data_IF_588503239093
#
_entry.id   IF_588503239093
#
_cell.length_a   1.000
_cell.length_b   1.000
_cell.length_c   1.000
_cell.angle_alpha   90.00
_cell.angle_beta   90.00
_cell.angle_gamma   90.00
#
_symmetry.space_group_name_H-M   'P 1'
#
loop_
_entity.id
_entity.type
_entity.pdbx_description
1 polymer ?
#
# COMPACT_ATOMS: atom_id res chain seq x y z
N UNK A 1 11.49 19.67 -30.38
CA UNK A 1 11.52 18.20 -31.09
C UNK A 1 11.66 18.45 -32.52
N UNK A 2 13.00 17.38 -33.04
CA UNK A 2 13.34 17.90 -34.21
C UNK A 2 12.54 16.96 -34.82
N UNK A 3 12.85 17.10 -36.89
CA UNK A 3 12.54 15.99 -37.81
C UNK A 3 12.77 14.56 -37.49
N UNK A 4 14.76 14.64 -36.97
CA UNK A 4 15.06 12.96 -36.77
C UNK A 4 14.55 12.57 -35.78
N UNK A 5 14.10 12.66 -34.80
CA UNK A 5 13.56 12.92 -33.26
C UNK A 5 11.96 11.99 -33.65
N UNK A 6 11.17 12.77 -34.33
CA UNK A 6 9.83 12.21 -34.91
C UNK A 6 9.52 11.18 -35.55
N UNK A 7 10.73 10.80 -35.99
CA UNK A 7 11.13 9.68 -36.91
C UNK A 7 11.71 8.43 -36.21
N UNK A 8 12.71 8.26 -35.39
CA UNK A 8 12.67 7.81 -34.61
C UNK A 8 11.98 7.17 -33.61
N UNK A 9 11.07 8.04 -32.65
CA UNK A 9 9.93 7.78 -32.04
C UNK A 9 9.00 7.03 -33.12
N UNK A 10 8.55 6.93 -33.84
CA UNK A 10 7.44 6.53 -35.18
C UNK A 10 8.08 4.92 -35.33
N UNK A 11 9.52 4.98 -35.52
CA UNK A 11 10.55 4.11 -35.45
C UNK A 11 10.07 3.14 -34.55
N UNK A 12 10.70 3.59 -33.10
CA UNK A 12 10.52 3.15 -32.24
C UNK A 12 9.68 2.42 -31.36
N UNK A 13 8.51 3.14 -31.44
CA UNK A 13 6.73 2.93 -31.34
C UNK A 13 6.76 1.46 -32.05
N UNK A 14 6.32 1.40 -33.36
CA UNK A 14 6.20 0.63 -34.23
C UNK A 14 6.95 -0.79 -33.87
N UNK A 15 8.15 -0.32 -33.29
CA UNK A 15 9.00 -1.67 -32.49
C UNK A 15 8.27 -2.05 -31.36
N UNK A 16 7.43 -1.58 -30.75
CA UNK A 16 6.82 -2.03 -29.69
C UNK A 16 7.62 -1.25 -28.11
N UNK A 17 8.34 -0.33 -28.22
CA UNK A 17 9.27 -0.06 -27.36
C UNK A 17 8.47 1.35 -26.66
N UNK A 18 8.27 1.04 -25.09
CA UNK A 18 8.13 1.82 -24.24
C UNK A 18 8.22 3.17 -24.27
N UNK A 19 7.34 4.23 -23.35
CA UNK A 19 7.27 5.62 -23.77
C UNK A 19 8.73 6.17 -23.39
N UNK A 20 8.95 5.69 -22.38
CA UNK A 20 10.42 5.59 -21.28
C UNK A 20 11.47 5.13 -22.23
N UNK A 21 11.90 4.06 -22.42
CA UNK A 21 12.64 3.39 -23.14
C UNK A 21 12.88 4.62 -24.49
N UNK A 22 11.82 4.95 -25.10
CA UNK A 22 12.34 6.11 -26.65
C UNK A 22 12.43 7.21 -25.95
N UNK A 23 12.32 7.90 -24.74
CA UNK A 23 12.66 9.39 -23.61
C UNK A 23 14.54 9.21 -24.07
N UNK A 24 14.29 7.60 -22.91
CA UNK A 24 15.88 7.69 -22.19
C UNK A 24 16.97 7.33 -23.63
N UNK A 25 16.54 7.16 -24.71
CA UNK A 25 17.44 7.06 -26.21
C UNK A 25 16.94 7.78 -26.53
N UNK A 26 16.58 9.17 -26.57
CA UNK A 26 16.52 10.03 -27.46
C UNK A 26 16.76 11.39 -26.72
N UNK A 27 16.89 11.37 -25.60
CA UNK A 27 17.55 12.16 -24.22
C UNK A 27 16.30 13.20 -24.38
N UNK A 28 14.43 12.81 -24.58
CA UNK A 28 14.01 13.49 -24.20
C UNK A 28 12.79 13.28 -23.39
N UNK A 29 11.57 14.16 -22.78
CA UNK A 29 11.22 13.88 -21.40
C UNK A 29 10.00 12.76 -22.05
N UNK A 30 9.79 11.79 -20.80
CA UNK A 30 8.38 10.94 -21.00
C UNK A 30 7.19 11.69 -21.56
N UNK A 31 7.18 12.72 -21.31
CA UNK A 31 5.89 13.53 -21.04
C UNK A 31 6.05 13.92 -23.07
N UNK A 32 7.05 14.31 -23.25
CA UNK A 32 7.62 14.43 -24.83
C UNK A 32 7.06 14.02 -25.58
N UNK A 33 7.32 12.98 -25.47
CA UNK A 33 7.49 11.51 -26.78
C UNK A 33 5.85 10.99 -26.43
N UNK A 34 5.44 11.13 -25.26
CA UNK A 34 3.99 10.41 -24.85
C UNK A 34 2.83 11.65 -25.96
N UNK A 35 3.12 13.03 -25.75
CA UNK A 35 2.40 13.96 -26.17
C UNK A 35 2.28 13.83 -27.56
N UNK A 36 3.20 13.49 -28.54
CA UNK A 36 3.56 13.37 -29.61
C UNK A 36 2.73 11.83 -30.35
N UNK A 37 2.50 10.70 -29.32
CA UNK A 37 2.39 9.57 -30.02
C UNK A 37 0.99 9.43 -29.99
N UNK A 38 0.44 10.28 -28.92
CA UNK A 38 -0.92 10.87 -28.77
C UNK A 38 -1.13 11.46 -30.22
N UNK A 39 -0.92 12.21 -30.46
CA UNK A 39 -1.49 13.37 -31.79
C UNK A 39 -0.59 12.79 -33.01
N UNK A 40 -0.35 11.71 -32.50
CA UNK A 40 0.03 11.18 -33.72
C UNK A 40 -0.42 9.81 -34.24
N UNK A 41 -1.35 9.44 -33.23
CA UNK A 41 -2.11 8.36 -33.18
C UNK A 41 -1.07 6.95 -33.28
N UNK A 42 -0.15 6.94 -32.60
CA UNK A 42 0.97 5.95 -32.34
C UNK A 42 0.64 5.40 -31.10
N UNK A 43 -0.36 5.54 -30.21
CA UNK A 43 -0.77 5.23 -29.00
C UNK A 43 -0.79 3.10 -29.10
N UNK A 44 -1.34 2.88 -29.87
CA UNK A 44 -2.05 1.79 -29.99
C UNK A 44 -1.24 0.76 -30.52
N UNK A 45 0.43 0.97 -30.65
CA UNK A 45 1.05 -0.03 -31.31
C UNK A 45 1.86 -0.41 -30.04
N UNK A 46 1.59 -0.97 -29.16
CA UNK A 46 2.19 -1.39 -28.11
C UNK A 46 0.64 -2.29 -27.69
N UNK A 47 0.92 -3.60 -28.21
CA UNK A 47 -0.20 -4.72 -27.65
C UNK A 47 -0.06 -4.77 -26.04
N UNK A 48 -1.32 -4.43 -25.30
CA UNK A 48 -0.83 -4.36 -23.89
C UNK A 48 -0.20 -5.13 -23.03
N UNK A 49 1.05 -4.73 -22.87
CA UNK A 49 2.15 -5.78 -22.00
C UNK A 49 1.20 -7.00 -21.37
N UNK A 50 1.83 -8.19 -21.51
CA UNK A 50 1.03 -8.77 -20.54
C UNK A 50 1.08 -8.59 -19.14
N UNK A 51 -0.14 -8.07 -18.62
CA UNK A 51 -0.20 -7.61 -17.24
C UNK A 51 0.84 -8.73 -16.41
N UNK A 52 1.59 -8.09 -15.65
CA UNK A 52 2.21 -9.31 -14.79
C UNK A 52 1.45 -9.54 -13.42
N UNK A 53 0.55 -10.30 -13.52
CA UNK A 53 0.05 -10.54 -12.40
C UNK A 53 0.79 -10.99 -11.49
N UNK A 54 1.32 -9.76 -11.02
CA UNK A 54 2.38 -10.61 -9.52
C UNK A 54 1.12 -11.25 -8.29
N UNK A 55 1.14 -12.39 -8.77
CA UNK A 55 0.06 -13.43 -7.98
C UNK A 55 1.18 -13.50 -6.42
N UNK A 56 1.16 -12.71 -5.47
CA UNK A 56 1.24 -12.68 -4.32
C UNK A 56 0.27 -13.31 -3.61
N UNK A 57 1.08 -14.28 -2.34
CA UNK A 57 0.06 -15.37 -1.82
C UNK A 57 -0.33 -14.53 -0.96
N UNK A 58 -1.28 -15.00 0.19
CA UNK A 58 -1.46 -14.68 1.29
C UNK A 58 -0.56 -15.01 2.00
N UNK A 59 -0.26 -14.44 3.86
CA UNK A 59 0.94 -14.42 4.62
C UNK A 59 0.33 -15.72 5.61
N UNK A 60 -0.91 -15.82 5.67
CA UNK A 60 -1.56 -17.12 6.75
C UNK A 60 -1.69 -17.96 6.02
N UNK A 61 -2.34 -18.11 4.57
CA UNK A 61 -3.03 -19.46 3.91
C UNK A 61 -2.29 -19.56 2.53
N UNK A 62 -1.51 -18.87 1.71
CA UNK A 62 -0.70 -19.21 0.91
C UNK A 62 -1.87 -18.79 -0.44
N UNK A 63 -3.22 -18.48 -0.01
CA UNK A 63 -3.98 -18.39 -1.32
C UNK A 63 -3.60 -17.56 -2.40
N UNK A 64 -3.48 -17.18 -3.59
CA UNK A 64 -3.73 -16.34 -4.25
C UNK A 64 -3.84 -14.94 -4.30
N UNK A 65 -3.72 -13.52 -4.14
CA UNK A 65 -3.94 -12.61 -4.09
C UNK A 65 -3.68 -11.81 -5.54
N UNK A 66 -5.25 -11.40 -5.94
CA UNK A 66 -5.13 -10.51 -6.93
C UNK A 66 -4.85 -9.11 -6.52
N UNK A 67 -3.53 -8.56 -7.07
CA UNK A 67 -3.48 -7.17 -6.71
C UNK A 67 -4.21 -6.15 -8.35
N UNK A 68 -4.78 -5.11 -7.31
CA UNK A 68 -5.31 -3.86 -8.35
C UNK A 68 -4.00 -3.04 -8.48
N UNK A 69 -3.75 -2.58 -9.89
CA UNK A 69 -3.14 -1.76 -9.52
C UNK A 69 -3.70 -0.15 -9.12
N UNK A 70 -3.03 0.63 -8.81
CA UNK A 70 -3.38 2.11 -8.27
C UNK A 70 -3.90 1.74 -6.60
N UNK A 71 -4.04 0.46 -6.68
CA UNK A 71 -4.19 0.62 -4.66
C UNK A 71 -3.34 0.27 -3.77
N UNK A 72 -2.90 -0.12 -2.63
CA UNK A 72 -1.89 -0.69 -1.97
C UNK A 72 -2.27 -2.04 -1.91
N UNK A 73 -1.17 -2.62 -1.62
CA UNK A 73 -0.85 -4.09 -1.76
C UNK A 73 -1.79 -5.16 -0.81
N UNK A 74 -2.30 -5.95 -1.17
CA UNK A 74 -3.25 -6.57 -0.62
C UNK A 74 -1.65 -7.59 0.07
N UNK A 75 -1.95 -8.03 1.49
CA UNK A 75 -1.16 -8.92 2.07
C UNK A 75 -1.89 -10.22 2.53
N UNK A 76 -3.68 -10.16 2.59
CA UNK A 76 -3.82 -11.37 3.16
C UNK A 76 -5.34 -11.12 2.21
N UNK A 77 -5.56 -12.41 2.44
CA UNK A 77 -7.12 -12.83 1.34
C UNK A 77 -8.24 -12.12 2.03
N UNK A 78 -8.48 -12.49 3.29
CA UNK A 78 -9.76 -12.25 3.99
C UNK A 78 -9.40 -11.45 5.61
N UNK A 79 -10.55 -10.87 6.29
CA UNK A 79 -10.17 -10.09 7.41
C UNK A 79 -9.74 -11.09 8.17
N UNK A 80 -10.76 -12.49 8.37
CA UNK A 80 -10.35 -13.41 8.98
C UNK A 80 -8.54 -14.24 8.88
N UNK A 81 -7.96 -14.18 7.90
CA UNK A 81 -6.57 -14.30 7.23
C UNK A 81 -5.28 -13.16 7.86
N UNK A 82 -5.63 -12.00 7.85
CA UNK A 82 -5.42 -11.20 8.56
C UNK A 82 -5.61 -10.72 10.04
N UNK A 83 -6.48 -11.59 10.94
CA UNK A 83 -6.55 -11.02 12.82
C UNK A 83 -5.81 -12.38 12.66
N UNK A 84 -5.97 -14.06 12.29
CA UNK A 84 -5.00 -15.03 12.61
C UNK A 84 -3.93 -14.73 13.13
N UNK A 85 -3.00 -14.03 11.49
CA UNK A 85 -1.49 -13.98 11.13
C UNK A 85 -1.56 -13.04 11.91
N UNK A 86 -2.29 -11.56 12.52
CA UNK A 86 -1.64 -10.54 14.01
C UNK A 86 -1.48 -11.20 15.05
N UNK A 87 -2.58 -12.24 15.30
CA UNK A 87 -2.85 -12.84 16.49
C UNK A 87 -1.66 -13.95 16.85
N UNK A 88 -0.95 -14.57 15.98
CA UNK A 88 0.16 -15.41 15.86
C UNK A 88 1.44 -14.68 15.84
N UNK A 89 1.48 -13.79 15.65
CA UNK A 89 2.43 -13.03 15.12
C UNK A 89 3.14 -11.53 16.09
N UNK A 90 2.38 -12.21 17.43
CA UNK A 90 2.60 -10.32 18.23
C UNK A 90 3.86 -9.93 18.21
N UNK A 91 5.01 -10.30 18.23
CA UNK A 91 6.29 -9.61 17.49
C UNK A 91 6.77 -8.87 16.45
N UNK A 92 5.54 -9.24 15.43
CA UNK A 92 5.73 -7.98 14.10
C UNK A 92 5.10 -7.01 14.59
N UNK A 93 4.32 -7.23 15.71
CA UNK A 93 4.14 -5.76 15.71
C UNK A 93 4.54 -4.82 16.76
N UNK A 94 5.79 -3.71 16.08
CA UNK A 94 6.52 -2.62 16.74
C UNK A 94 5.59 -1.73 17.78
N UNK A 95 4.80 -1.92 18.58
CA UNK A 95 4.40 -1.00 19.40
C UNK A 95 4.96 0.01 19.87
N UNK A 96 5.02 0.85 19.62
CA UNK A 96 5.76 1.76 19.65
C UNK A 96 4.81 3.06 20.81
N UNK A 97 5.01 3.87 21.81
CA UNK A 97 4.91 4.62 22.81
C UNK A 97 3.73 3.96 23.71
N UNK A 98 4.33 2.66 24.49
CA UNK A 98 3.54 2.80 25.70
C UNK A 98 4.14 3.22 26.28
N UNK A 99 3.00 3.65 27.87
CA UNK A 99 3.47 4.40 28.71
C UNK A 99 2.40 3.68 29.89
N UNK A 100 3.49 3.65 31.15
CA UNK A 100 2.43 3.07 32.43
C UNK A 100 1.16 3.79 32.63
N UNK A 101 0.43 3.83 33.53
CA UNK A 101 -0.54 4.32 33.87
C UNK A 101 -0.99 3.40 35.18
N UNK A 102 -1.77 4.61 36.52
CA UNK A 102 -2.38 3.57 37.10
C UNK A 102 -3.48 3.94 37.37
N UNK A 103 -4.45 2.51 37.63
CA UNK A 103 -6.21 2.54 37.20
C UNK A 103 -6.26 3.24 38.31
N UNK A 104 -7.52 4.41 38.22
CA UNK A 104 -8.26 4.92 39.16
C UNK A 104 -9.51 4.36 40.06
N UNK A 105 -9.90 2.97 39.38
CA UNK A 105 -10.81 1.98 39.89
C UNK A 105 -9.79 0.75 40.92
N UNK A 106 -9.18 0.25 40.66
CA UNK A 106 -8.18 -0.57 41.22
C UNK A 106 -6.84 -0.67 41.26
N UNK A 107 -6.18 0.64 41.43
CA UNK A 107 -4.69 1.17 41.66
C UNK A 107 -3.62 0.10 40.89
N UNK A 108 -4.16 -0.98 39.84
CA UNK A 108 -2.80 -1.38 39.39
C UNK A 108 -2.34 -0.56 38.08
N UNK A 109 -1.22 -0.80 37.95
CA UNK A 109 -0.28 -0.41 37.09
C UNK A 109 -0.38 -0.92 35.60
N UNK A 110 -1.09 -0.69 34.65
CA UNK A 110 -1.07 -0.72 33.08
C UNK A 110 -0.41 -0.31 32.03
N UNK A 111 -0.22 -0.62 31.08
CA UNK A 111 0.60 -0.10 29.84
C UNK A 111 -0.21 0.48 29.18
N UNK A 112 -0.73 1.72 28.77
CA UNK A 112 -1.68 2.16 27.68
C UNK A 112 -0.70 2.97 26.38
N UNK A 113 -1.25 2.40 25.49
CA UNK A 113 -1.15 2.96 24.15
C UNK A 113 -1.56 3.77 23.83
N UNK A 114 -0.71 5.21 22.86
CA UNK A 114 -1.63 6.33 22.10
C UNK A 114 -0.91 7.44 22.99
N UNK A 115 -1.20 8.54 22.24
CA UNK A 115 -1.16 10.29 23.19
C UNK A 115 -2.46 10.27 23.97
N UNK A 116 -3.31 9.64 24.27
CA UNK A 116 -4.24 10.11 25.18
C UNK A 116 -3.85 9.51 26.59
N UNK A 117 -4.08 10.33 27.65
CA UNK A 117 -3.88 9.95 28.83
C UNK A 117 -5.01 8.65 29.39
N UNK A 118 -5.13 7.44 30.09
CA UNK A 118 -6.00 6.04 30.26
C UNK A 118 -6.19 6.27 31.90
N UNK A 119 -7.45 6.11 32.00
CA UNK A 119 -7.74 6.75 33.45
C UNK A 119 -8.08 4.85 34.13
N UNK A 120 -8.10 3.95 33.52
CA UNK A 120 -8.89 3.07 33.23
C UNK A 120 -7.91 1.20 32.61
N UNK A 121 -7.61 0.40 33.59
CA UNK A 121 -7.02 -0.58 32.68
C UNK A 121 -7.92 -1.52 31.71
N UNK A 122 -9.09 -1.79 32.51
CA UNK A 122 -10.70 -1.65 31.64
C UNK A 122 -11.69 -1.66 31.55
N UNK A 123 -12.98 -2.08 30.56
CA UNK A 123 -13.54 -2.00 30.47
C UNK A 123 -14.47 -1.90 31.57
N UNK A 124 -14.51 -3.10 32.36
CA UNK A 124 -14.68 -3.41 34.02
C UNK A 124 -14.15 -2.78 34.81
N UNK A 125 -13.42 -2.15 34.65
CA UNK A 125 -12.89 -0.66 35.46
C UNK A 125 -13.49 0.53 35.72
N UNK A 126 -13.17 0.58 34.37
CA UNK A 126 -14.41 2.02 33.47
C UNK A 126 -16.33 1.82 34.19
N UNK A 127 -16.72 0.93 34.25
CA UNK A 127 -18.12 0.35 34.46
C UNK A 127 -18.10 0.58 36.27
N UNK A 128 -17.31 0.09 36.59
CA UNK A 128 -17.07 0.65 38.58
C UNK A 128 -16.64 2.19 38.72
N UNK A 129 -16.19 2.44 38.30
CA UNK A 129 -16.19 4.11 38.39
C UNK A 129 -17.44 4.72 38.28
N UNK A 130 -18.62 4.13 37.69
CA UNK A 130 -19.71 4.56 37.45
C UNK A 130 -20.61 4.47 38.05
N UNK A 131 -20.41 3.43 39.23
CA UNK A 131 -21.08 2.76 40.31
C UNK A 131 -20.64 3.43 41.93
N UNK A 132 -19.62 3.51 41.57
CA UNK A 132 -18.55 4.26 42.84
C UNK A 132 -18.68 5.65 43.01
N UNK A 133 -19.21 6.08 42.12
CA UNK A 133 -19.76 8.23 42.14
C UNK A 133 -21.28 8.23 42.08
N UNK A 134 -22.23 7.36 42.69
CA UNK A 134 -23.50 7.66 43.35
C UNK A 134 -23.51 7.14 44.40
#
# INVERSE_FOLDING_TARGET
MNHKQKEAIKKLRGAGRSYLEIAGQLGLSQNTVKSFCQRNQLASAISPEPETINVTLCRECSAPLIQTTGKKKKHFCSDQCRHTWWNAHPETIKRKNGRTFSCQTCGRDFIGYGKRERKYCSRACYGLSKVIRR
#
